data_IF_361497894044
#
_entry.id   IF_361497894044
#
_cell.length_a   1.000
_cell.length_b   1.000
_cell.length_c   1.000
_cell.angle_alpha   90.00
_cell.angle_beta   90.00
_cell.angle_gamma   90.00
#
_symmetry.space_group_name_H-M   'P 1'
#
loop_
_entity.id
_entity.type
_entity.pdbx_description
1 polymer ?
#
# COMPACT_ATOMS: atom_id res chain seq x y z
N UNK A 1 -14.42 5.90 -4.50
CA UNK A 1 -15.26 6.51 -3.87
C UNK A 1 -16.65 6.16 -4.51
N UNK A 2 -17.21 7.34 -5.19
CA UNK A 2 -18.28 7.73 -5.58
C UNK A 2 -19.68 5.69 -5.94
N UNK A 3 -18.25 5.01 -6.99
CA UNK A 3 -19.22 3.52 -6.97
C UNK A 3 -19.57 2.78 -5.95
N UNK A 4 -18.66 2.85 -4.90
CA UNK A 4 -19.53 2.11 -3.52
C UNK A 4 -19.99 2.97 -2.23
N UNK A 5 -19.46 3.91 -2.18
CA UNK A 5 -20.41 4.75 -0.97
C UNK A 5 -21.11 5.97 -1.55
N UNK A 6 -21.25 6.50 -2.76
CA UNK A 6 -21.78 7.47 -3.37
C UNK A 6 -21.38 8.69 -3.15
N UNK A 7 -22.03 9.75 -4.02
CA UNK A 7 -21.36 10.82 -4.42
C UNK A 7 -20.96 12.06 -3.03
N UNK A 8 -21.68 11.53 -2.16
CA UNK A 8 -21.66 12.45 -0.56
C UNK A 8 -20.08 12.05 -0.18
N UNK A 9 -19.19 10.99 -0.48
CA UNK A 9 -18.53 10.67 -0.21
C UNK A 9 -16.97 10.70 -1.38
N UNK A 10 -17.15 11.47 -2.13
CA UNK A 10 -16.52 11.67 -3.35
C UNK A 10 -15.14 12.51 -2.73
N UNK A 11 -15.50 13.27 -1.70
CA UNK A 11 -14.35 13.92 -1.41
C UNK A 11 -13.60 13.26 0.20
N UNK A 12 -14.29 12.16 0.49
CA UNK A 12 -13.39 10.97 0.93
C UNK A 12 -12.55 10.48 1.10
N UNK A 13 -12.33 10.57 -0.45
CA UNK A 13 -11.12 9.87 -1.40
C UNK A 13 -9.71 10.12 -1.28
N UNK A 14 -9.34 11.61 -0.65
CA UNK A 14 -8.35 11.99 -0.26
C UNK A 14 -7.55 11.24 0.95
N UNK A 15 -8.45 11.11 1.82
CA UNK A 15 -8.46 10.11 3.06
C UNK A 15 -7.87 8.86 2.60
N UNK A 16 -8.25 7.90 1.90
CA UNK A 16 -8.14 6.36 1.25
C UNK A 16 -6.95 6.86 0.53
N UNK A 17 -6.36 7.71 -0.31
CA UNK A 17 -5.26 8.28 -0.68
C UNK A 17 -3.95 7.84 -0.37
N UNK A 18 -3.95 9.15 1.10
CA UNK A 18 -3.53 9.23 2.24
C UNK A 18 -2.95 7.99 2.78
N UNK A 19 -4.20 7.20 3.65
CA UNK A 19 -4.19 6.00 4.05
C UNK A 19 -3.38 4.52 3.48
N UNK A 20 -4.05 4.38 1.97
CA UNK A 20 -3.07 3.70 1.19
C UNK A 20 -1.64 3.29 1.11
N UNK A 21 -0.50 5.04 1.47
CA UNK A 21 0.80 4.90 1.55
C UNK A 21 0.95 3.69 2.45
N UNK A 22 0.48 3.39 3.28
CA UNK A 22 1.39 2.30 4.26
C UNK A 22 1.26 1.07 4.02
N UNK A 23 0.47 0.60 2.16
CA UNK A 23 0.37 -0.58 1.93
C UNK A 23 1.70 -1.14 1.37
N UNK A 24 2.47 0.15 1.16
CA UNK A 24 3.87 0.06 0.27
C UNK A 24 4.69 -0.74 1.25
N UNK A 25 4.20 -0.55 2.93
CA UNK A 25 5.06 -1.18 4.21
C UNK A 25 4.61 -2.40 4.71
N UNK A 26 3.38 -2.61 4.68
CA UNK A 26 2.79 -3.88 4.64
C UNK A 26 3.10 -4.60 4.30
N UNK A 27 3.45 -4.83 2.86
CA UNK A 27 3.68 -6.23 1.87
C UNK A 27 5.15 -6.50 2.36
N UNK A 28 5.66 -5.65 3.35
CA UNK A 28 6.45 -6.67 4.13
C UNK A 28 6.53 -7.81 4.98
N UNK A 29 6.87 -8.75 4.86
CA UNK A 29 6.15 -9.86 6.17
C UNK A 29 7.05 -9.78 7.57
N UNK A 30 7.32 -8.13 8.53
CA UNK A 30 8.01 -7.88 9.26
C UNK A 30 7.16 -8.49 10.44
N UNK A 31 6.23 -8.81 10.66
CA UNK A 31 5.39 -9.60 11.64
C UNK A 31 5.78 -11.09 11.82
N UNK A 32 5.85 -12.04 11.12
CA UNK A 32 6.10 -13.25 11.59
C UNK A 32 7.40 -13.19 11.14
N UNK A 33 8.37 -12.42 10.74
CA UNK A 33 9.85 -12.85 10.69
C UNK A 33 10.24 -12.42 12.48
N UNK A 34 9.88 -11.00 13.23
CA UNK A 34 9.85 -10.49 14.20
C UNK A 34 9.43 -11.35 15.34
N UNK A 35 8.08 -12.54 15.03
CA UNK A 35 7.36 -13.40 16.21
C UNK A 35 8.75 -14.48 16.28
N UNK A 36 9.30 -15.13 14.59
CA UNK A 36 10.42 -16.14 14.75
C UNK A 36 11.35 -16.18 15.38
N UNK A 37 12.10 -14.91 15.19
CA UNK A 37 13.75 -14.40 16.14
C UNK A 37 13.39 -14.01 17.73
N UNK A 38 12.32 -14.48 17.84
CA UNK A 38 11.73 -14.06 19.57
C UNK A 38 11.65 -12.77 20.26
N UNK A 39 11.31 -11.82 18.73
CA UNK A 39 11.29 -9.84 18.96
C UNK A 39 9.84 -10.41 19.52
N UNK A 40 8.95 -11.11 20.43
CA UNK A 40 7.57 -10.47 21.04
C UNK A 40 7.62 -8.98 21.67
N UNK A 41 8.25 -9.19 23.18
CA UNK A 41 8.17 -8.38 24.04
C UNK A 41 8.72 -6.84 23.28
N UNK A 42 9.27 -6.84 22.00
CA UNK A 42 9.63 -5.45 21.29
C UNK A 42 9.12 -5.04 20.42
N UNK A 43 7.73 -6.40 19.81
CA UNK A 43 6.43 -6.15 19.11
C UNK A 43 5.60 -5.22 20.01
N UNK A 44 5.25 -6.23 21.32
CA UNK A 44 4.40 -5.26 22.14
C UNK A 44 4.85 -3.64 22.91
N UNK A 45 5.93 -3.76 22.58
CA UNK A 45 6.23 -2.31 23.20
C UNK A 45 6.16 -1.01 22.25
N UNK A 46 6.96 -1.36 20.90
CA UNK A 46 6.53 -0.92 20.05
C UNK A 46 5.06 -0.64 19.79
N UNK A 47 4.29 -1.51 19.96
CA UNK A 47 2.68 -1.09 19.56
C UNK A 47 1.75 -0.40 20.70
N UNK A 48 2.57 -0.66 22.19
CA UNK A 48 2.02 -0.27 22.81
C UNK A 48 2.63 1.88 22.70
N UNK A 49 3.84 1.66 22.89
CA UNK A 49 4.34 2.82 22.92
C UNK A 49 3.88 4.04 21.29
N UNK A 50 3.52 3.20 20.40
CA UNK A 50 3.34 3.70 19.12
C UNK A 50 1.74 4.28 19.29
N UNK A 51 0.90 3.43 19.84
CA UNK A 51 -0.59 3.57 20.30
C UNK A 51 -0.66 5.19 21.23
N UNK A 52 0.14 5.21 22.56
CA UNK A 52 0.25 6.34 22.93
C UNK A 52 0.50 7.23 22.12
N UNK A 53 1.75 7.51 21.61
CA UNK A 53 2.20 9.05 20.42
C UNK A 53 0.86 8.43 20.02
N UNK A 54 0.14 8.27 19.18
CA UNK A 54 -0.61 8.48 18.43
C UNK A 54 -1.65 8.93 18.74
N UNK A 55 -2.17 8.85 19.84
CA UNK A 55 -3.37 8.86 20.37
C UNK A 55 -3.08 10.75 20.84
N UNK A 56 -1.73 11.21 21.62
CA UNK A 56 -1.01 12.33 21.66
C UNK A 56 -1.17 13.04 20.64
N UNK A 57 -0.41 13.15 18.93
CA UNK A 57 -0.31 13.62 18.00
C UNK A 57 -1.37 13.44 17.61
N UNK A 58 -2.44 12.62 17.73
CA UNK A 58 -3.93 13.15 16.81
C UNK A 58 -4.73 14.06 17.96
N UNK A 59 -5.03 14.14 19.36
CA UNK A 59 -5.41 15.16 20.09
C UNK A 59 -4.33 16.19 19.57
N UNK A 60 -3.67 16.57 19.32
CA UNK A 60 -2.56 18.10 19.56
C UNK A 60 -3.01 18.54 17.77
N UNK A 61 -3.35 17.49 16.98
CA UNK A 61 -3.52 17.90 15.60
C UNK A 61 -5.24 18.30 15.49
N UNK A 62 -6.19 17.62 16.55
CA UNK A 62 -7.32 18.58 16.63
C UNK A 62 -7.19 19.86 17.34
N UNK A 63 -6.61 19.49 18.38
CA UNK A 63 -6.72 20.96 19.54
C UNK A 63 -6.32 22.33 18.72
N UNK A 64 -4.87 22.06 18.12
CA UNK A 64 -4.15 23.01 17.27
C UNK A 64 -4.49 23.32 15.84
N UNK A 65 -5.23 22.44 15.15
CA UNK A 65 -5.49 22.48 13.22
C UNK A 65 -6.39 22.19 13.21
N UNK A 66 -7.77 21.28 13.61
CA UNK A 66 -8.89 21.77 13.38
C UNK A 66 -8.93 20.77 12.23
N UNK A 67 -8.00 19.55 11.93
CA UNK A 67 -8.09 19.32 10.05
C UNK A 67 -8.02 17.65 10.60
N UNK A 68 -9.02 17.36 9.84
CA UNK A 68 -9.13 15.57 9.95
C UNK A 68 -8.06 15.15 9.32
N UNK A 69 -7.70 15.74 7.75
CA UNK A 69 -6.16 15.32 7.38
C UNK A 69 -5.45 14.82 7.93
N UNK A 70 -5.00 16.52 9.09
CA UNK A 70 -3.41 15.70 9.33
C UNK A 70 -4.17 14.63 10.77
N UNK A 71 -5.17 14.64 10.87
CA UNK A 71 -4.99 13.23 11.50
C UNK A 71 -4.69 11.74 10.61
N UNK A 72 -5.07 11.81 9.58
CA UNK A 72 -4.86 10.36 8.33
C UNK A 72 -3.56 10.69 8.05
N UNK A 73 -2.84 11.28 7.99
CA UNK A 73 -1.38 11.47 7.83
C UNK A 73 -0.85 11.15 9.40
N UNK A 74 -0.81 11.51 10.27
CA UNK A 74 -0.44 11.20 11.86
C UNK A 74 -0.75 9.91 11.66
N UNK A 75 -1.60 8.49 11.66
CA UNK A 75 -1.98 7.83 11.75
C UNK A 75 -1.04 6.79 10.77
N UNK A 76 -0.87 7.63 9.62
CA UNK A 76 0.14 6.85 8.83
C UNK A 76 1.35 7.16 9.00
N UNK A 77 1.56 8.48 9.09
CA UNK A 77 3.39 8.42 9.63
C UNK A 77 3.48 7.40 11.03
N UNK A 78 2.78 7.34 11.95
CA UNK A 78 2.93 6.63 13.41
C UNK A 78 3.00 5.20 12.73
N UNK A 79 2.26 4.86 11.81
CA UNK A 79 2.25 3.39 11.34
C UNK A 79 3.10 3.11 10.46
N UNK A 80 3.64 4.05 9.67
CA UNK A 80 5.29 3.45 9.10
C UNK A 80 6.68 3.76 10.09
N UNK A 81 6.14 4.47 10.76
CA UNK A 81 7.70 4.90 11.51
C UNK A 81 7.47 3.26 12.75
N UNK A 82 6.27 2.61 13.47
CA UNK A 82 6.10 1.43 13.72
C UNK A 82 6.45 0.11 12.97
N UNK A 83 6.67 0.09 11.79
CA UNK A 83 6.63 -0.67 10.88
C UNK A 83 8.89 -0.57 11.16
N UNK A 84 9.22 0.49 10.77
CA UNK A 84 10.54 0.63 10.78
C UNK A 84 11.23 0.70 11.83
N UNK A 85 10.45 0.84 13.16
CA UNK A 85 11.67 0.50 14.24
C UNK A 85 11.41 -0.84 14.37
N UNK A 86 10.62 -1.74 13.92
CA UNK A 86 10.60 -3.18 13.80
C UNK A 86 11.32 -4.13 12.80
N UNK A 87 11.34 -3.30 11.74
CA UNK A 87 12.19 -3.81 10.79
C UNK A 87 13.94 -3.63 11.18
N UNK A 88 13.87 -2.24 11.79
CA UNK A 88 15.33 -1.89 12.54
C UNK A 88 15.35 -3.31 13.16
N UNK A 89 14.87 -3.62 14.14
CA UNK A 89 14.85 -4.80 14.73
C UNK A 89 15.44 -5.90 14.01
N UNK A 90 14.58 -6.05 13.14
CA UNK A 90 14.86 -7.78 12.74
C UNK A 90 16.40 -7.62 11.61
N UNK A 91 16.82 -6.32 11.11
CA UNK A 91 17.71 -5.75 10.06
C UNK A 91 18.93 -5.98 11.28
N UNK A 92 18.85 -5.74 12.63
CA UNK A 92 20.14 -5.32 13.44
C UNK A 92 20.27 -7.43 13.96
N UNK A 93 19.24 -7.85 14.15
CA UNK A 93 18.99 -9.22 14.49
C UNK A 93 20.10 -10.32 13.36
N UNK A 94 19.74 -9.91 12.17
CA UNK A 94 20.47 -10.78 10.77
C UNK A 94 20.89 -10.06 10.60
N UNK A 95 22.16 -8.97 11.14
CA UNK A 95 23.51 -7.92 10.29
C UNK A 95 23.40 -7.67 9.20
N UNK A 96 22.07 -7.04 8.95
CA UNK A 96 21.84 -6.75 7.73
C UNK A 96 21.35 -5.15 7.14
N UNK A 97 21.43 -4.63 6.40
CA UNK A 97 20.71 -3.27 6.19
C UNK A 97 19.39 -2.86 6.24
N UNK A 98 18.26 -2.22 6.44
CA UNK A 98 16.93 -2.42 6.52
C UNK A 98 16.38 -2.69 4.86
N UNK A 99 17.32 -1.75 4.23
CA UNK A 99 17.15 -1.42 2.83
C UNK A 99 17.50 -2.95 2.09
N UNK A 100 17.72 -3.77 2.56
CA UNK A 100 17.68 -5.22 1.99
C UNK A 100 16.35 -6.12 2.15
N UNK A 101 16.15 -6.06 3.79
CA UNK A 101 14.63 -6.37 4.03
C UNK A 101 13.56 -5.12 3.18
N UNK A 102 13.50 -4.17 2.61
CA UNK A 102 12.50 -3.66 1.72
C UNK A 102 12.91 -3.48 0.13
N UNK A 103 12.31 -4.58 -0.70
CA UNK A 103 12.12 -4.88 -1.94
C UNK A 103 12.04 -3.37 -2.66
N UNK A 104 12.78 -2.05 -2.12
CA UNK A 104 12.33 -1.34 -2.90
C UNK A 104 12.70 -1.66 -4.38
N UNK A 105 13.42 -2.18 -5.40
CA UNK A 105 13.41 -2.01 -6.75
C UNK A 105 12.32 -2.51 -7.23
N UNK A 106 11.71 -3.48 -6.64
CA UNK A 106 10.36 -4.12 -6.82
C UNK A 106 9.07 -3.18 -6.75
N UNK A 107 9.38 -2.99 -5.74
CA UNK A 107 8.40 -1.76 -5.45
C UNK A 107 8.71 -0.87 -6.79
N UNK A 108 9.41 -0.03 -7.32
CA UNK A 108 9.55 0.77 -7.84
C UNK A 108 9.38 0.54 -9.20
N UNK A 109 9.98 -1.09 -9.59
CA UNK A 109 9.70 -1.44 -11.07
C UNK A 109 7.88 -2.02 -11.37
N UNK A 110 7.51 -1.96 -9.91
CA UNK A 110 5.76 -2.21 -10.20
C UNK A 110 4.85 -0.85 -10.27
N UNK A 111 5.46 0.00 -9.25
CA UNK A 111 4.76 1.14 -9.21
C UNK A 111 4.54 2.17 -10.06
N UNK A 112 5.93 2.58 -10.43
CA UNK A 112 5.96 3.70 -11.46
C UNK A 112 5.31 3.55 -12.77
N UNK A 113 5.46 2.22 -13.63
CA UNK A 113 4.85 1.93 -14.70
C UNK A 113 3.11 2.10 -14.67
N UNK A 114 2.67 1.61 -13.09
CA UNK A 114 1.16 1.53 -13.01
C UNK A 114 0.78 2.85 -12.88
N UNK A 115 1.54 3.84 -12.12
CA UNK A 115 1.07 5.21 -12.33
C UNK A 115 1.08 5.68 -13.59
N UNK A 116 2.44 5.29 -14.34
CA UNK A 116 2.04 6.12 -15.75
C UNK A 116 0.98 5.74 -16.67
N UNK A 117 0.69 4.16 -16.28
CA UNK A 117 -0.99 3.92 -17.19
C UNK A 117 -1.97 4.20 -16.85
N UNK A 118 -2.30 4.21 -15.54
CA UNK A 118 -3.23 5.06 -14.83
C UNK A 118 -3.18 6.69 -14.87
N UNK A 119 -2.50 7.18 -15.17
CA UNK A 119 -2.50 8.47 -15.65
C UNK A 119 -2.73 8.90 -17.00
N UNK A 120 -2.24 7.81 -17.38
CA UNK A 120 -2.44 7.98 -19.51
C UNK A 120 -3.87 7.72 -19.27
N UNK A 121 -4.48 6.33 -18.88
CA UNK A 121 -6.09 5.99 -19.13
C UNK A 121 -7.29 6.73 -18.36
N UNK A 122 -6.56 7.50 -17.15
CA UNK A 122 -7.34 8.87 -16.74
C UNK A 122 -7.68 9.85 -17.79
N UNK A 123 -6.45 10.63 -18.21
CA UNK A 123 -6.64 11.54 -19.44
C UNK A 123 -6.92 10.86 -20.58
N UNK A 124 -6.67 9.66 -20.87
CA UNK A 124 -7.97 8.75 -22.27
C UNK A 124 -9.30 9.32 -21.68
N UNK A 125 -9.60 8.56 -21.06
CA UNK A 125 -11.36 7.94 -20.71
C UNK A 125 -11.68 9.45 -20.09
N UNK A 126 -10.99 10.33 -18.92
CA UNK A 126 -11.73 11.53 -18.32
C UNK A 126 -12.46 12.63 -19.56
N UNK A 127 -11.46 13.16 -19.99
CA UNK A 127 -11.42 13.90 -21.30
C UNK A 127 -12.25 13.72 -22.91
N UNK A 128 -12.22 12.45 -22.79
CA UNK A 128 -12.83 11.84 -24.57
C UNK A 128 -13.89 11.38 -23.98
N UNK A 129 -14.55 10.62 -22.92
CA UNK A 129 -15.57 9.52 -22.84
C UNK A 129 -16.49 10.09 -21.96
N UNK A 130 -17.88 10.57 -21.93
CA UNK A 130 -18.86 10.80 -20.77
C UNK A 130 -19.33 9.95 -20.35
N UNK A 131 -18.90 9.38 -19.56
CA UNK A 131 -19.75 7.72 -18.72
C UNK A 131 -20.05 7.98 -17.29
N UNK A 132 -20.71 7.15 -16.65
CA UNK A 132 -20.86 7.28 -15.76
C UNK A 132 -19.70 6.33 -14.87
N UNK A 133 -19.46 6.30 -13.88
CA UNK A 133 -18.29 5.86 -13.00
C UNK A 133 -17.99 4.37 -12.97
N UNK A 134 -19.47 3.88 -12.83
CA UNK A 134 -19.08 1.96 -13.01
C UNK A 134 -18.28 1.57 -14.26
N UNK A 135 -18.80 2.16 -14.94
CA UNK A 135 -18.29 1.63 -16.37
C UNK A 135 -16.81 2.04 -16.46
N UNK A 136 -16.72 3.61 -16.26
CA UNK A 136 -15.49 3.99 -16.58
C UNK A 136 -13.98 3.00 -15.87
N UNK A 137 -14.94 2.42 -14.75
CA UNK A 137 -13.90 1.89 -14.07
C UNK A 137 -13.52 0.38 -14.50
N UNK A 138 -14.61 -0.46 -14.97
CA UNK A 138 -14.81 -2.07 -15.80
C UNK A 138 -13.63 -1.45 -17.21
N UNK A 139 -13.83 -0.29 -17.48
CA UNK A 139 -13.04 -0.12 -19.20
C UNK A 139 -12.03 0.26 -18.83
N UNK A 140 -11.57 0.84 -18.05
CA UNK A 140 -10.11 0.60 -17.20
C UNK A 140 -9.05 -0.30 -16.67
N UNK A 141 -10.29 -1.01 -15.94
CA UNK A 141 -9.27 -2.21 -15.30
C UNK A 141 -9.45 -3.26 -16.71
N UNK A 142 -10.18 -3.60 -17.68
CA UNK A 142 -9.96 -4.39 -18.64
C UNK A 142 -8.82 -4.06 -19.67
N UNK A 143 -8.43 -2.56 -19.70
CA UNK A 143 -7.42 -1.70 -20.06
C UNK A 143 -6.00 -1.94 -19.50
N UNK A 144 -6.46 -1.12 -18.50
CA UNK A 144 -4.77 -1.69 -17.53
C UNK A 144 -4.08 -3.35 -17.05
N UNK A 145 -5.20 -4.25 -16.85
CA UNK A 145 -4.69 -5.48 -16.69
C UNK A 145 -3.67 -5.80 -17.99
N UNK A 146 -4.22 -5.92 -19.34
CA UNK A 146 -3.34 -6.23 -20.64
C UNK A 146 -2.08 -5.08 -20.59
N UNK A 147 -1.94 -4.13 -20.11
CA UNK A 147 -0.75 -3.45 -20.55
C UNK A 147 0.14 -3.47 -19.06
N UNK A 148 -0.58 -3.22 -17.79
CA UNK A 148 0.52 -3.73 -16.93
C UNK A 148 0.83 -5.29 -16.88
N UNK A 149 0.05 -6.25 -17.69
CA UNK A 149 0.51 -7.61 -17.63
C UNK A 149 1.70 -7.63 -18.83
N UNK A 150 1.88 -7.35 -20.39
CA UNK A 150 2.79 -6.87 -20.75
C UNK A 150 4.12 -6.28 -20.52
N UNK A 151 4.29 -4.92 -19.44
CA UNK A 151 4.99 -4.45 -18.70
C UNK A 151 5.82 -5.21 -17.51
N UNK A 152 4.95 -6.19 -17.37
CA UNK A 152 5.52 -6.89 -15.86
C UNK A 152 6.53 -8.37 -16.63
N UNK A 153 5.65 -8.86 -17.85
CA UNK A 153 6.24 -9.92 -18.47
C UNK A 153 7.72 -9.66 -19.14
N UNK A 154 7.51 -8.07 -19.88
CA UNK A 154 8.85 -7.54 -20.22
C UNK A 154 9.85 -7.31 -19.44
N UNK A 155 9.67 -6.89 -17.81
CA UNK A 155 10.35 -6.86 -16.93
C UNK A 155 11.09 -8.35 -16.27
N UNK A 156 10.56 -9.52 -16.77
CA UNK A 156 10.76 -10.62 -16.15
C UNK A 156 10.13 -11.20 -14.68
N UNK A 157 8.91 -10.43 -14.39
CA UNK A 157 8.47 -10.30 -13.45
C UNK A 157 7.21 -11.84 -13.83
N UNK A 158 7.58 -13.13 -13.22
CA UNK A 158 6.47 -14.08 -14.12
C UNK A 158 5.69 -14.49 -12.78
N UNK A 159 4.24 -13.48 -13.07
CA UNK A 159 3.22 -13.65 -12.28
C UNK A 159 2.49 -15.32 -13.05
N UNK A 160 3.33 -15.85 -13.88
CA UNK A 160 2.40 -17.73 -14.29
C UNK A 160 3.19 -18.29 -13.28
N UNK A 161 4.27 -18.09 -12.81
CA UNK A 161 4.94 -19.11 -11.63
C UNK A 161 3.95 -19.08 -10.56
N UNK A 162 2.94 -18.30 -10.12
CA UNK A 162 2.13 -18.44 -9.14
C UNK A 162 1.17 -18.95 -9.60
N UNK A 163 0.35 -19.26 -11.18
CA UNK A 163 -0.91 -19.70 -11.15
C UNK A 163 -0.81 -21.08 -11.64
N UNK A 164 0.21 -21.43 -12.31
CA UNK A 164 0.61 -22.57 -13.19
C UNK A 164 0.13 -23.96 -11.93
N UNK A 165 1.09 -23.67 -10.52
CA UNK A 165 0.86 -24.49 -9.28
C UNK A 165 -0.82 -24.58 -8.97
N UNK A 166 -1.39 -23.94 -8.99
CA UNK A 166 -2.86 -23.78 -8.70
C UNK A 166 -3.82 -24.69 -10.08
N UNK A 167 -3.42 -24.55 -11.12
CA UNK A 167 -3.65 -25.09 -12.11
C UNK A 167 -3.71 -26.37 -12.19
N UNK A 168 -2.44 -27.10 -12.09
CA UNK A 168 -1.99 -27.95 -12.14
C UNK A 168 -2.57 -29.19 -10.70
N UNK A 169 -2.91 -28.24 -9.76
CA UNK A 169 -3.27 -29.35 -8.43
C UNK A 169 -4.97 -29.34 -8.78
N UNK A 170 -5.82 -28.18 -9.41
CA UNK A 170 -6.98 -28.43 -10.10
C UNK A 170 -7.29 -29.83 -11.02
N UNK A 171 -6.25 -30.20 -12.20
CA UNK A 171 -6.56 -31.19 -12.99
C UNK A 171 -5.80 -32.63 -12.07
N UNK A 172 -5.41 -32.60 -11.41
CA UNK A 172 -5.44 -33.98 -9.97
C UNK A 172 -6.45 -34.09 -9.50
#
# INVERSE_FOLDING_TARGET
MIVLYGEKYASSGVFFQIKLIVNFFTVISYGPLLLAIGGQKFYYNVHMFGAIILILLEAMAIYFFESAYLITIISVICQVGRIMFMLGFIAKYFKISITNLIPLKLIFELTIPALIILYFLKFLIINFVELKPLPILIISFIIYCPLFFLWTNFRGIDYRALITPLLKKVKK
#
